data_IF_129620445863
#
_entry.id   IF_129620445863
#
_cell.length_a   1.000
_cell.length_b   1.000
_cell.length_c   1.000
_cell.angle_alpha   90.00
_cell.angle_beta   90.00
_cell.angle_gamma   90.00
#
_symmetry.space_group_name_H-M   'P 1'
#
loop_
_entity.id
_entity.type
_entity.pdbx_description
1 polymer ?
#
# COMPACT_ATOMS: atom_id res chain seq x y z
N UNK A 1 39.88 -3.91 -5.40
CA UNK A 1 38.83 -2.75 -5.50
C UNK A 1 38.02 -3.65 -4.69
N UNK A 2 36.33 -3.11 -3.98
CA UNK A 2 35.38 -3.61 -3.62
C UNK A 2 34.85 -3.77 -4.79
N UNK A 3 33.78 -4.73 -4.96
CA UNK A 3 32.77 -4.84 -6.28
C UNK A 3 31.70 -4.13 -5.83
N UNK A 4 31.65 -3.23 -7.14
CA UNK A 4 30.49 -2.50 -6.76
C UNK A 4 29.20 -3.18 -6.98
N UNK A 5 28.28 -3.11 -6.18
CA UNK A 5 26.47 -3.40 -6.01
C UNK A 5 26.11 -2.79 -7.54
N UNK A 6 25.74 -4.02 -8.20
CA UNK A 6 24.91 -3.91 -9.31
C UNK A 6 22.99 -3.21 -8.85
N UNK A 7 22.61 -2.41 -9.54
CA UNK A 7 21.29 -1.78 -9.55
C UNK A 7 20.68 -1.45 -10.88
N UNK A 8 19.29 -1.79 -10.71
CA UNK A 8 18.71 -1.08 -11.95
C UNK A 8 17.76 0.25 -11.33
N UNK A 9 18.75 1.27 -12.15
CA UNK A 9 17.94 2.64 -12.49
C UNK A 9 16.65 2.89 -13.73
N UNK A 10 15.93 3.52 -12.70
CA UNK A 10 14.96 4.37 -14.10
C UNK A 10 14.39 5.63 -13.41
N UNK A 11 14.75 6.56 -14.78
CA UNK A 11 14.64 8.20 -14.75
C UNK A 11 13.41 8.88 -14.54
N UNK A 12 12.51 7.80 -14.87
CA UNK A 12 10.94 8.04 -14.71
C UNK A 12 10.44 9.32 -15.54
N UNK A 13 9.28 10.00 -14.72
CA UNK A 13 8.61 10.85 -15.63
C UNK A 13 8.66 12.46 -15.35
N UNK A 14 8.16 13.62 -15.81
CA UNK A 14 8.28 14.68 -15.23
C UNK A 14 9.39 15.43 -14.47
N UNK A 15 9.19 15.47 -13.22
CA UNK A 15 10.27 15.78 -12.71
C UNK A 15 11.63 14.90 -12.02
N UNK A 16 11.41 13.62 -12.58
CA UNK A 16 11.80 12.38 -12.57
C UNK A 16 13.42 12.32 -12.72
N UNK A 17 13.64 12.76 -14.32
CA UNK A 17 15.25 12.97 -14.31
C UNK A 17 15.94 13.83 -13.37
N UNK A 18 15.48 14.76 -13.42
CA UNK A 18 16.25 15.64 -12.49
C UNK A 18 16.71 15.52 -10.82
N UNK A 19 15.39 14.84 -10.76
CA UNK A 19 15.68 14.46 -8.86
C UNK A 19 16.99 13.22 -9.50
N UNK A 20 16.65 12.28 -10.22
CA UNK A 20 17.78 11.23 -10.09
C UNK A 20 18.57 11.51 -10.19
N UNK A 21 19.43 12.71 -11.22
CA UNK A 21 20.61 13.16 -11.36
C UNK A 21 20.73 13.53 -10.65
N UNK A 22 19.95 14.13 -9.68
CA UNK A 22 20.68 15.01 -8.30
C UNK A 22 21.15 13.98 -8.12
N UNK A 23 20.11 13.07 -7.36
CA UNK A 23 20.65 12.08 -6.65
C UNK A 23 21.77 10.78 -7.08
N UNK A 24 21.77 10.43 -7.86
CA UNK A 24 22.76 9.65 -8.17
C UNK A 24 24.22 10.55 -8.26
N UNK A 25 24.36 11.73 -8.25
CA UNK A 25 25.48 12.38 -8.41
C UNK A 25 25.64 12.24 -6.64
N UNK A 26 24.75 12.82 -5.60
CA UNK A 26 25.16 12.49 -3.66
C UNK A 26 25.12 11.05 -3.32
N UNK A 27 24.82 10.35 -4.20
CA UNK A 27 25.36 8.94 -4.34
C UNK A 27 26.40 8.78 -4.35
N UNK A 28 27.15 9.08 -6.05
CA UNK A 28 28.36 8.80 -6.16
C UNK A 28 29.27 9.80 -5.40
N UNK A 29 29.26 10.29 -4.79
CA UNK A 29 30.02 11.94 -4.29
C UNK A 29 30.30 11.24 -2.67
N UNK A 30 28.95 10.55 -2.30
CA UNK A 30 28.63 9.99 -0.93
C UNK A 30 30.01 9.06 -0.84
N UNK A 31 30.20 8.35 -2.19
CA UNK A 31 31.23 7.35 -1.88
C UNK A 31 30.56 6.14 -2.03
N UNK A 32 29.17 5.78 -2.84
CA UNK A 32 28.42 4.46 -2.85
C UNK A 32 28.77 3.72 -3.87
N UNK A 33 28.77 2.68 -3.53
CA UNK A 33 29.83 1.78 -4.52
C UNK A 33 28.64 0.82 -5.29
N UNK A 34 28.11 1.71 -6.38
CA UNK A 34 26.93 0.96 -7.55
C UNK A 34 27.78 0.96 -8.69
N UNK A 35 26.89 -0.15 -9.23
CA UNK A 35 27.15 -0.42 -10.78
C UNK A 35 25.90 -0.44 -11.18
N UNK A 36 25.61 0.74 -12.09
CA UNK A 36 24.35 1.12 -12.19
C UNK A 36 24.04 0.62 -13.57
N UNK A 37 22.46 0.01 -13.63
CA UNK A 37 22.20 -0.31 -15.09
C UNK A 37 20.89 0.61 -15.47
N UNK A 38 20.71 1.35 -16.27
CA UNK A 38 19.72 2.25 -17.13
C UNK A 38 18.54 1.54 -17.48
N UNK A 39 17.56 1.58 -17.19
CA UNK A 39 16.16 1.18 -17.77
C UNK A 39 15.04 2.16 -18.27
N UNK A 40 14.45 2.13 -19.36
CA UNK A 40 13.50 2.60 -19.56
C UNK A 40 11.85 1.96 -19.20
N UNK A 41 11.06 3.14 -18.32
CA UNK A 41 9.67 2.80 -18.28
C UNK A 41 8.72 3.58 -18.06
N UNK A 42 7.36 3.19 -18.21
CA UNK A 42 6.38 4.50 -17.46
C UNK A 42 5.86 5.10 -18.94
N UNK A 43 5.89 6.16 -19.14
CA UNK A 43 4.81 7.23 -20.22
C UNK A 43 5.48 7.02 -21.96
N UNK A 44 6.65 7.14 -21.62
CA UNK A 44 7.49 6.49 -22.94
C UNK A 44 7.68 5.26 -23.48
N UNK A 45 7.37 4.33 -22.51
CA UNK A 45 7.32 2.99 -22.94
C UNK A 45 6.04 2.07 -23.39
N UNK A 46 4.89 3.35 -22.47
CA UNK A 46 2.97 2.78 -22.95
C UNK A 46 3.34 3.36 -24.30
N UNK A 47 3.49 4.73 -24.69
CA UNK A 47 3.77 5.71 -26.28
C UNK A 47 4.41 4.78 -27.44
N UNK A 48 4.90 3.72 -26.77
CA UNK A 48 5.98 3.07 -27.80
C UNK A 48 4.94 1.60 -27.62
N UNK A 49 4.28 1.19 -27.65
CA UNK A 49 2.94 -0.14 -27.79
C UNK A 49 3.09 -0.91 -26.52
N UNK A 50 3.94 -0.48 -25.70
CA UNK A 50 4.30 -1.82 -24.66
C UNK A 50 3.17 -1.43 -23.18
N UNK A 51 2.08 -2.52 -23.59
CA UNK A 51 1.00 -1.92 -22.65
C UNK A 51 0.89 -1.87 -21.07
N UNK A 52 2.18 -2.97 -20.99
CA UNK A 52 3.06 -3.12 -19.03
C UNK A 52 3.43 -1.74 -19.12
N UNK A 53 3.98 -1.22 -20.19
CA UNK A 53 4.76 0.18 -19.51
C UNK A 53 6.33 -0.40 -18.86
N UNK A 54 6.35 -1.40 -19.32
CA UNK A 54 7.94 -1.75 -19.37
C UNK A 54 8.53 -3.12 -20.00
N UNK A 55 9.24 -3.03 -20.79
CA UNK A 55 9.79 -4.14 -21.44
C UNK A 55 10.45 -5.74 -21.18
N UNK A 56 10.47 -6.14 -21.72
CA UNK A 56 11.40 -7.53 -21.61
C UNK A 56 12.86 -7.30 -20.82
N UNK A 57 13.68 -6.54 -21.38
CA UNK A 57 15.20 -6.04 -20.83
C UNK A 57 14.92 -5.57 -19.86
N UNK A 58 14.05 -4.78 -19.45
CA UNK A 58 14.34 -3.98 -18.40
C UNK A 58 13.87 -5.50 -16.97
N UNK A 59 12.46 -6.15 -17.30
CA UNK A 59 12.72 -7.09 -16.36
C UNK A 59 14.16 -8.07 -16.08
N UNK A 60 14.72 -8.17 -17.50
CA UNK A 60 16.05 -8.89 -17.11
C UNK A 60 16.78 -8.12 -16.14
N UNK A 61 16.94 -6.92 -16.54
CA UNK A 61 18.23 -5.61 -15.18
C UNK A 61 17.42 -6.25 -13.68
N UNK A 62 15.84 -5.77 -13.67
CA UNK A 62 15.55 -6.06 -12.69
C UNK A 62 15.52 -7.41 -11.87
N UNK A 63 15.50 -8.80 -12.88
CA UNK A 63 15.58 -9.69 -12.25
C UNK A 63 16.91 -10.21 -11.79
N UNK A 64 17.54 -9.88 -12.12
CA UNK A 64 19.86 -9.91 -12.13
C UNK A 64 20.41 -9.29 -11.08
N UNK A 65 19.58 -7.58 -11.04
CA UNK A 65 20.14 -7.03 -10.02
C UNK A 65 19.30 -7.02 -8.46
N UNK A 66 18.15 -7.37 -8.43
CA UNK A 66 17.30 -7.55 -7.36
C UNK A 66 16.89 -6.28 -6.91
N UNK A 67 17.55 -5.51 -6.86
CA UNK A 67 17.50 -3.74 -6.39
C UNK A 67 17.52 -2.59 -7.46
N UNK A 68 16.04 -2.15 -7.15
CA UNK A 68 15.52 -1.02 -7.99
C UNK A 68 15.46 0.50 -7.80
N UNK A 69 16.16 1.07 -7.88
CA UNK A 69 15.80 2.77 -7.44
C UNK A 69 15.13 3.72 -8.92
N UNK A 70 14.11 3.70 -8.88
CA UNK A 70 13.44 4.61 -9.70
C UNK A 70 12.58 5.95 -9.34
N UNK A 71 13.18 6.84 -9.96
CA UNK A 71 12.11 8.25 -10.04
C UNK A 71 10.60 8.05 -10.32
N UNK A 72 9.34 9.05 -9.78
CA UNK A 72 8.21 9.03 -10.00
C UNK A 72 7.57 8.39 -11.35
N UNK A 73 6.92 8.21 -11.21
CA UNK A 73 6.18 7.73 -13.10
C UNK A 73 5.17 7.94 -13.19
N UNK A 74 4.59 8.60 -14.79
CA UNK A 74 3.12 8.61 -14.93
C UNK A 74 2.55 7.71 -15.62
N UNK A 75 1.67 7.74 -14.41
CA UNK A 75 0.32 6.88 -14.63
C UNK A 75 -1.31 7.77 -15.43
N UNK A 76 -1.73 6.84 -16.67
CA UNK A 76 -3.03 7.57 -17.20
C UNK A 76 -3.93 7.58 -16.34
N UNK A 77 -4.81 8.77 -15.98
CA UNK A 77 -6.14 8.50 -15.36
C UNK A 77 -7.32 8.60 -16.24
N UNK A 78 -8.47 7.94 -15.81
CA UNK A 78 -9.38 7.73 -16.15
C UNK A 78 -9.87 6.37 -17.45
N UNK A 79 -8.84 5.96 -17.61
CA UNK A 79 -9.04 4.78 -18.58
C UNK A 79 -7.42 4.71 -18.94
N UNK A 80 -6.82 2.94 -19.38
CA UNK A 80 -5.85 2.58 -19.82
C UNK A 80 -5.54 1.62 -19.34
N UNK A 81 -3.65 1.74 -19.38
CA UNK A 81 -3.17 0.99 -18.89
C UNK A 81 -2.93 0.60 -17.39
N UNK A 82 -2.83 -0.93 -16.82
CA UNK A 82 -2.32 -1.35 -15.70
C UNK A 82 -1.11 0.17 -15.08
N UNK A 83 -0.84 0.27 -13.67
CA UNK A 83 0.13 1.47 -13.60
C UNK A 83 1.30 0.05 -13.15
N UNK A 84 2.10 0.75 -13.61
CA UNK A 84 3.87 -0.10 -13.92
C UNK A 84 3.89 0.09 -11.92
N UNK A 85 3.94 1.29 -11.55
CA UNK A 85 4.09 0.72 -9.96
C UNK A 85 3.75 -0.75 -9.44
N UNK A 86 2.27 -0.68 -9.48
CA UNK A 86 1.45 -1.95 -9.23
C UNK A 86 2.31 -3.53 -9.54
N UNK A 87 2.18 -2.57 -10.80
CA UNK A 87 2.63 -4.11 -11.86
C UNK A 87 4.34 -4.96 -11.19
N UNK A 88 5.38 -3.66 -11.01
CA UNK A 88 6.32 -4.38 -10.65
C UNK A 88 6.56 -4.70 -9.27
N UNK A 89 5.94 -4.12 -8.39
CA UNK A 89 5.49 -4.68 -7.09
C UNK A 89 4.89 -5.87 -6.99
N UNK A 90 3.99 -5.94 -7.78
CA UNK A 90 2.98 -7.31 -7.91
C UNK A 90 4.17 -8.56 -8.05
N UNK A 91 4.72 -8.00 -9.51
CA UNK A 91 5.70 -9.21 -10.29
C UNK A 91 6.80 -9.65 -8.83
N UNK A 92 7.43 -8.52 -8.29
CA UNK A 92 8.77 -9.01 -7.81
C UNK A 92 8.05 -9.41 -6.26
N UNK A 93 7.24 -9.66 -5.97
CA UNK A 93 6.57 -9.76 -4.50
C UNK A 93 7.15 -8.83 -3.62
N UNK A 94 6.81 -7.43 -3.30
CA UNK A 94 7.08 -6.42 -2.46
C UNK A 94 6.24 -6.19 -1.89
N UNK A 95 5.62 -6.51 -0.72
CA UNK A 95 4.50 -6.67 -0.08
C UNK A 95 4.48 -5.87 1.17
N UNK A 96 5.93 -5.01 1.42
CA UNK A 96 5.81 -4.47 2.48
C UNK A 96 6.30 -3.32 1.69
N UNK A 97 5.67 -1.65 1.94
CA UNK A 97 6.11 -0.28 1.95
C UNK A 97 6.62 0.18 2.80
N UNK A 98 7.52 0.70 3.09
CA UNK A 98 8.01 1.14 3.93
C UNK A 98 8.19 3.00 3.87
N UNK A 99 7.62 3.66 5.00
CA UNK A 99 7.49 5.36 4.93
C UNK A 99 7.88 5.86 5.92
N UNK A 100 9.26 6.30 6.12
CA UNK A 100 9.92 6.80 7.45
C UNK A 100 8.91 9.09 7.47
N UNK A 101 8.25 8.80 8.17
CA UNK A 101 7.31 10.76 8.29
C UNK A 101 7.90 10.74 9.63
N UNK A 102 8.96 12.28 9.37
CA UNK A 102 9.71 12.70 9.94
C UNK A 102 10.03 13.74 10.12
N UNK A 103 9.88 14.75 11.30
CA UNK A 103 9.54 16.02 11.55
C UNK A 103 11.22 16.73 11.54
N UNK A 104 11.54 17.67 10.81
CA UNK A 104 12.60 18.41 10.62
C UNK A 104 12.59 19.52 11.02
N UNK A 105 12.03 20.34 12.26
CA UNK A 105 11.81 21.16 12.96
C UNK A 105 12.95 21.84 13.55
N UNK A 106 13.38 23.01 14.38
CA UNK A 106 12.98 23.71 13.15
C UNK A 106 13.17 24.64 11.79
N UNK A 107 13.71 23.67 11.28
CA UNK A 107 14.57 24.14 10.07
C UNK A 107 13.39 23.50 8.79
N UNK A 108 12.55 22.82 9.04
CA UNK A 108 11.16 22.85 7.98
C UNK A 108 9.84 22.70 9.11
N UNK A 109 9.48 24.25 8.13
CA UNK A 109 7.88 24.50 9.16
C UNK A 109 7.08 23.24 9.29
N UNK A 110 6.51 22.99 10.22
CA UNK A 110 5.39 21.93 10.95
C UNK A 110 4.65 22.38 11.78
N UNK A 111 3.35 21.94 11.96
CA UNK A 111 2.57 21.76 13.24
C UNK A 111 2.88 20.41 14.44
N UNK A 112 3.70 19.56 13.64
CA UNK A 112 4.27 18.43 14.70
C UNK A 112 5.69 18.23 14.63
N UNK A 113 6.18 19.52 15.69
CA UNK A 113 7.83 19.13 15.40
C UNK A 113 8.19 18.08 16.18
N UNK A 114 7.81 17.63 17.00
CA UNK A 114 8.50 16.29 17.70
C UNK A 114 7.42 14.72 16.63
N UNK A 115 7.29 15.05 15.42
CA UNK A 115 6.90 13.87 14.89
C UNK A 115 7.89 12.87 14.19
N UNK A 116 8.04 11.18 14.67
CA UNK A 116 9.20 10.49 13.84
C UNK A 116 8.32 9.48 14.46
N UNK A 117 7.56 9.38 12.87
CA UNK A 117 6.74 7.58 13.16
C UNK A 117 7.14 7.12 11.52
N UNK A 118 6.96 5.77 11.83
CA UNK A 118 7.42 4.81 10.40
C UNK A 118 5.83 4.25 9.79
N UNK A 119 5.39 4.43 8.71
CA UNK A 119 4.29 3.50 8.26
C UNK A 119 4.79 2.32 7.42
N UNK A 120 4.33 1.18 7.75
CA UNK A 120 4.64 -0.13 7.00
C UNK A 120 3.31 -0.37 6.38
N UNK A 121 3.25 0.29 5.31
CA UNK A 121 1.99 -0.24 4.31
C UNK A 121 2.07 -1.77 3.67
N UNK A 122 0.68 -2.73 3.79
CA UNK A 122 0.83 -3.98 2.97
C UNK A 122 0.55 -3.49 1.07
N UNK A 123 1.36 -3.97 0.51
CA UNK A 123 1.46 -3.80 -0.86
C UNK A 123 1.13 -4.58 -2.12
N UNK A 124 0.79 -5.80 -1.63
CA UNK A 124 0.04 -6.43 -2.80
C UNK A 124 -1.42 -6.92 -2.91
N UNK A 125 -2.20 -6.37 -1.91
CA UNK A 125 -3.47 -7.03 -1.55
C UNK A 125 -4.75 -5.61 -1.50
N UNK A 126 -5.56 -6.10 -0.82
CA UNK A 126 -6.69 -4.75 -0.85
C UNK A 126 -7.12 -4.31 -1.95
N UNK A 127 -8.15 -3.50 -1.95
CA UNK A 127 -8.56 -2.66 -3.01
C UNK A 127 -7.92 -2.36 -4.61
N UNK A 128 -6.63 -2.57 -3.98
CA UNK A 128 -5.30 -1.86 -4.99
C UNK A 128 -4.92 -2.86 -6.03
N UNK A 129 -5.97 -4.35 -5.84
CA UNK A 129 -5.63 -5.21 -6.71
C UNK A 129 -5.92 -5.16 -7.98
N UNK A 130 -7.29 -3.88 -8.14
CA UNK A 130 -7.62 -3.20 -9.06
C UNK A 130 -8.72 -4.36 -10.04
N UNK A 131 -9.24 -5.10 -9.43
CA UNK A 131 -10.71 -6.07 -9.59
C UNK A 131 -11.39 -6.10 -9.71
N UNK A 132 -11.93 -5.04 -10.30
CA UNK A 132 -13.46 -4.37 -11.11
C UNK A 132 -14.32 -5.16 -11.76
N UNK A 133 -15.90 -5.18 -11.35
CA UNK A 133 -16.73 -5.51 -12.53
C UNK A 133 -17.99 -4.45 -12.50
N UNK A 134 -18.52 -4.46 -13.85
CA UNK A 134 -19.66 -3.09 -13.92
C UNK A 134 -20.65 -4.42 -14.29
N UNK A 135 -21.42 -4.39 -12.68
CA UNK A 135 -22.53 -5.07 -12.66
C UNK A 135 -24.07 -5.14 -13.37
N UNK A 136 -24.24 -3.91 -13.67
CA UNK A 136 -25.56 -3.26 -14.04
C UNK A 136 -24.91 -1.93 -15.11
N UNK A 137 -25.83 -1.61 -15.97
CA UNK A 137 -25.28 -0.15 -16.14
C UNK A 137 -25.12 0.83 -15.13
N UNK A 138 -25.38 0.83 -13.96
CA UNK A 138 -25.05 2.06 -12.92
C UNK A 138 -24.69 1.49 -11.90
N UNK A 139 -23.82 0.41 -11.98
CA UNK A 139 -23.45 -0.52 -10.60
C UNK A 139 -22.03 -1.02 -11.19
N UNK A 140 -21.31 -0.75 -10.04
CA UNK A 140 -19.75 -1.18 -9.98
C UNK A 140 -19.24 -1.90 -8.61
N UNK A 141 -18.86 -3.22 -8.83
CA UNK A 141 -18.23 -3.76 -7.41
C UNK A 141 -16.30 -3.52 -8.05
N UNK A 142 -16.29 -3.39 -6.51
CA UNK A 142 -14.63 -3.64 -6.14
C UNK A 142 -14.46 -4.35 -5.23
N UNK A 143 -13.44 -5.25 -5.54
CA UNK A 143 -12.89 -6.90 -5.19
C UNK A 143 -11.67 -6.26 -3.33
N UNK A 144 -12.10 -6.62 -2.31
CA UNK A 144 -11.64 -5.91 -0.76
C UNK A 144 -10.96 -7.46 -0.98
N UNK A 145 -10.07 -8.37 -1.08
CA UNK A 145 -9.18 -9.34 -0.64
C UNK A 145 -8.58 -9.06 0.51
N UNK A 146 -8.15 -9.69 1.46
CA UNK A 146 -7.31 -9.57 2.43
C UNK A 146 -7.34 -11.28 2.99
N UNK A 147 -5.98 -11.46 2.99
CA UNK A 147 -5.17 -13.17 2.94
C UNK A 147 -4.23 -12.53 4.52
N UNK A 148 -4.90 -14.00 5.13
CA UNK A 148 -3.52 -14.64 6.26
C UNK A 148 -2.60 -14.35 5.69
N UNK A 149 -1.78 -15.07 4.98
CA UNK A 149 -0.50 -14.73 4.44
C UNK A 149 0.10 -13.41 4.41
N UNK A 150 -0.90 -12.57 3.85
CA UNK A 150 -0.09 -11.13 3.24
C UNK A 150 -0.06 -10.31 4.64
N UNK A 151 -1.35 -10.66 5.61
CA UNK A 151 -1.28 -10.17 6.92
C UNK A 151 -0.23 -10.84 7.86
N UNK A 152 0.32 -12.11 7.58
CA UNK A 152 1.14 -12.32 8.65
C UNK A 152 2.60 -11.78 8.43
N UNK A 153 2.67 -11.60 7.09
CA UNK A 153 3.98 -11.26 6.61
C UNK A 153 4.22 -9.69 6.91
N UNK A 154 3.11 -9.19 6.51
CA UNK A 154 2.83 -7.31 6.82
C UNK A 154 3.50 -6.94 8.34
N UNK A 155 2.24 -7.71 8.69
CA UNK A 155 2.43 -7.64 10.42
C UNK A 155 3.65 -7.84 11.07
N UNK A 156 4.49 -9.04 10.67
CA UNK A 156 5.65 -9.69 11.13
C UNK A 156 6.69 -8.53 10.59
N UNK A 157 7.15 -8.07 9.46
CA UNK A 157 7.82 -7.12 8.96
C UNK A 157 7.94 -5.89 10.28
N UNK A 158 6.53 -5.43 10.58
CA UNK A 158 6.59 -4.01 11.28
C UNK A 158 7.27 -4.16 12.40
N UNK A 159 6.95 -5.56 13.07
CA UNK A 159 7.23 -5.95 14.39
C UNK A 159 8.50 -6.00 14.48
N UNK A 160 9.17 -6.86 13.33
CA UNK A 160 10.94 -7.11 13.11
C UNK A 160 11.42 -5.49 12.36
N UNK A 161 11.03 -4.62 12.48
CA UNK A 161 11.61 -3.59 11.85
C UNK A 161 11.86 -2.58 12.92
N UNK A 162 10.45 -2.18 13.94
CA UNK A 162 10.38 -2.16 15.44
C UNK A 162 11.66 -2.65 15.88
N UNK A 163 11.87 -3.73 16.11
CA UNK A 163 13.04 -4.29 16.89
C UNK A 163 14.35 -3.84 15.93
N UNK A 164 14.58 -3.84 15.12
CA UNK A 164 15.88 -3.18 14.17
C UNK A 164 15.80 -1.92 14.83
N UNK A 165 15.05 -1.15 14.32
CA UNK A 165 15.56 0.52 14.74
C UNK A 165 15.35 0.58 16.18
N UNK A 166 14.76 0.16 16.85
CA UNK A 166 14.85 -0.21 17.99
C UNK A 166 13.74 0.79 18.97
N UNK A 167 12.76 0.79 18.25
CA UNK A 167 11.31 1.68 18.05
C UNK A 167 10.29 0.58 19.14
N UNK A 168 9.42 0.98 20.27
CA UNK A 168 8.74 0.60 20.95
C UNK A 168 7.30 0.14 20.78
N UNK A 169 6.81 0.96 20.39
CA UNK A 169 5.43 0.64 19.64
C UNK A 169 4.99 0.33 18.17
N UNK A 170 3.92 -0.74 17.71
CA UNK A 170 2.98 -0.95 16.77
C UNK A 170 1.82 -0.65 16.86
N UNK A 171 1.58 0.03 15.83
CA UNK A 171 -0.27 0.52 15.58
C UNK A 171 -0.46 -0.20 14.40
N UNK A 172 -1.41 -0.76 14.53
CA UNK A 172 -2.37 -0.87 13.46
C UNK A 172 -3.78 -0.06 13.37
N UNK A 173 -4.48 0.24 12.01
CA UNK A 173 -5.76 0.66 12.08
C UNK A 173 -6.23 -0.53 10.96
N UNK A 174 -7.94 -0.14 11.52
CA UNK A 174 -9.07 -1.13 10.96
C UNK A 174 -10.02 -0.47 10.78
N UNK A 175 -11.09 -1.31 9.55
CA UNK A 175 -12.44 -1.53 10.20
C UNK A 175 -13.38 -2.36 10.06
N UNK A 176 -12.83 -2.79 11.56
CA UNK A 176 -13.27 -4.45 11.54
C UNK A 176 -14.71 -4.33 12.37
N UNK A 177 -14.62 -2.92 13.08
CA UNK A 177 -16.39 -3.15 13.18
C UNK A 177 -17.54 -3.23 12.23
N UNK A 178 -17.11 -2.80 11.29
CA UNK A 178 -18.09 -2.94 9.87
C UNK A 178 -17.70 -4.12 9.19
N UNK A 179 -16.31 -4.18 8.72
CA UNK A 179 -15.59 -5.16 7.67
C UNK A 179 -15.15 -6.32 8.73
N UNK A 180 -16.21 -6.91 9.26
CA UNK A 180 -15.75 -8.10 10.28
C UNK A 180 -14.78 -8.98 9.75
N UNK A 181 -15.08 -9.65 8.33
CA UNK A 181 -14.22 -10.70 7.95
C UNK A 181 -13.16 -10.33 7.52
N UNK A 182 -12.69 -9.08 6.53
CA UNK A 182 -11.54 -9.04 5.99
C UNK A 182 -10.82 -7.86 6.74
N UNK A 183 -11.05 -6.66 7.05
CA UNK A 183 -10.18 -6.07 8.38
C UNK A 183 -10.30 -6.62 9.74
N UNK A 184 -11.23 -7.47 10.25
CA UNK A 184 -11.63 -8.50 11.27
C UNK A 184 -10.21 -9.07 11.05
N UNK A 185 -9.67 -10.00 9.94
CA UNK A 185 -8.81 -10.89 9.98
C UNK A 185 -7.78 -10.46 10.03
N UNK A 186 -7.47 -9.21 9.57
CA UNK A 186 -5.70 -8.03 9.52
C UNK A 186 -5.61 -8.08 11.30
N UNK A 187 -6.81 -7.78 11.61
CA UNK A 187 -6.63 -7.26 13.35
C UNK A 187 -6.42 -8.40 13.90
N UNK A 188 -7.15 -9.86 13.71
CA UNK A 188 -7.14 -10.58 14.41
C UNK A 188 -5.49 -11.48 14.18
N UNK A 189 -4.93 -11.51 13.11
CA UNK A 189 -3.88 -11.81 13.11
C UNK A 189 -2.33 -10.62 13.29
N UNK A 190 -2.64 -9.57 13.40
CA UNK A 190 -2.21 -8.21 14.17
C UNK A 190 -1.38 -8.64 15.75
N UNK A 191 -3.00 -9.11 16.36
CA UNK A 191 -3.06 -9.30 17.48
C UNK A 191 -1.99 -10.85 18.09
N UNK A 192 -2.34 -11.67 16.75
CA UNK A 192 -1.53 -13.08 17.08
C UNK A 192 0.17 -12.83 16.86
N UNK A 193 0.57 -12.20 15.84
CA UNK A 193 1.66 -11.86 15.81
C UNK A 193 2.39 -11.27 16.82
N UNK A 194 1.71 -10.00 17.03
CA UNK A 194 2.35 -9.66 18.11
C UNK A 194 2.48 -10.15 19.80
N UNK A 195 1.84 -11.42 19.96
CA UNK A 195 1.92 -11.86 21.21
C UNK A 195 3.81 -12.58 21.36
N UNK A 196 3.95 -12.70 19.81
CA UNK A 196 6.06 -13.13 19.55
C UNK A 196 6.60 -12.09 19.98
N UNK A 197 6.30 -10.69 20.09
CA UNK A 197 7.10 -9.42 20.10
C UNK A 197 6.53 -8.63 21.55
N UNK A 198 6.31 -9.36 22.92
CA UNK A 198 6.30 -9.08 24.17
C UNK A 198 7.06 -7.65 24.87
N UNK A 199 8.14 -7.55 24.21
CA UNK A 199 8.91 -5.78 24.53
C UNK A 199 8.40 -4.77 23.27
N UNK A 200 7.61 -4.87 22.49
CA UNK A 200 7.20 -3.85 21.82
C UNK A 200 5.47 -3.84 21.83
N UNK A 201 5.49 -2.85 22.34
CA UNK A 201 3.48 -2.23 22.67
C UNK A 201 3.20 -2.72 21.29
N UNK A 202 2.04 -3.57 21.57
CA UNK A 202 0.83 -3.73 20.45
C UNK A 202 -0.14 -2.57 20.28
N UNK A 203 -0.53 -1.89 19.31
CA UNK A 203 -1.87 -1.33 19.54
C UNK A 203 -2.85 -0.96 18.38
N UNK A 204 -4.65 -1.04 18.39
CA UNK A 204 -5.40 -1.18 17.90
C UNK A 204 -5.86 -0.17 17.97
N UNK A 205 -6.45 0.72 16.41
CA UNK A 205 -7.78 2.03 16.18
C UNK A 205 -8.33 1.13 15.39
N UNK A 206 -9.84 2.14 15.29
CA UNK A 206 -10.37 1.89 14.11
C UNK A 206 -9.90 3.03 13.57
N UNK A 207 -9.74 2.80 12.04
CA UNK A 207 -9.69 3.72 11.18
C UNK A 207 -9.64 5.24 11.11
N UNK A 208 -11.48 5.51 11.35
CA UNK A 208 -11.38 6.58 11.54
C UNK A 208 -11.19 7.57 12.40
N UNK A 209 -11.33 7.12 14.23
CA UNK A 209 -10.56 7.85 14.88
C UNK A 209 -9.21 7.46 14.99
N UNK A 210 -8.48 6.25 14.12
CA UNK A 210 -6.91 6.43 14.27
C UNK A 210 -6.83 7.71 13.61
N UNK A 211 -7.28 7.59 12.22
CA UNK A 211 -6.69 8.49 11.82
C UNK A 211 -6.84 9.76 11.74
N UNK A 212 -8.09 10.58 12.46
CA UNK A 212 -7.98 11.55 13.27
C UNK A 212 -6.97 11.84 14.06
N UNK A 213 -6.66 11.11 14.93
CA UNK A 213 -5.94 11.02 16.46
C UNK A 213 -4.10 11.31 15.88
N UNK A 214 -3.94 10.48 14.70
CA UNK A 214 -2.77 10.65 13.75
C UNK A 214 -2.62 12.09 12.99
N UNK A 215 -3.73 12.54 12.32
CA UNK A 215 -3.89 13.78 11.73
C UNK A 215 -3.50 15.03 12.99
N UNK A 216 -3.87 14.76 14.54
CA UNK A 216 -3.56 15.68 14.83
C UNK A 216 -2.60 15.88 16.20
N UNK A 217 -2.36 14.41 16.54
CA UNK A 217 -1.30 14.40 17.63
C UNK A 217 -0.32 12.92 16.85
N UNK A 218 0.30 13.20 15.76
CA UNK A 218 1.07 11.98 14.80
C UNK A 218 1.92 11.68 16.33
N UNK A 219 2.63 12.30 16.82
CA UNK A 219 4.09 11.57 18.04
C UNK A 219 3.61 11.11 18.94
N UNK A 220 1.93 10.63 18.93
CA UNK A 220 1.72 9.53 19.72
C UNK A 220 1.98 8.03 18.82
N UNK A 221 2.35 8.12 17.81
CA UNK A 221 2.63 6.87 16.83
C UNK A 221 4.01 6.62 16.81
N UNK A 222 4.42 5.44 16.80
CA UNK A 222 6.09 4.81 16.31
C UNK A 222 6.17 4.55 15.10
N UNK A 223 5.74 2.95 14.69
CA UNK A 223 5.55 2.20 13.45
C UNK A 223 4.10 1.89 13.59
N UNK A 224 3.52 1.87 12.14
CA UNK A 224 1.96 2.23 11.86
C UNK A 224 1.94 1.11 10.72
N UNK A 225 1.61 0.27 10.89
CA UNK A 225 1.01 -1.24 9.84
C UNK A 225 -0.01 -0.86 9.67
N UNK A 226 -0.87 -0.98 8.46
CA UNK A 226 -1.71 -1.07 7.80
C UNK A 226 -1.76 -1.99 6.48
N UNK A 227 -3.60 -2.24 6.14
CA UNK A 227 -4.06 -2.87 4.79
C UNK A 227 -3.57 -1.52 3.89
N UNK A 228 -3.15 -1.89 2.36
CA UNK A 228 -2.69 -1.12 1.64
C UNK A 228 -3.30 0.10 1.37
N UNK A 229 -5.15 0.04 1.09
CA UNK A 229 -5.58 1.11 0.76
C UNK A 229 -5.24 2.51 2.12
N UNK A 230 -5.62 2.28 3.13
CA UNK A 230 -5.16 2.92 4.35
C UNK A 230 -4.28 3.71 4.58
N UNK A 231 -2.46 2.49 4.28
CA UNK A 231 -0.96 2.73 4.16
C UNK A 231 -1.53 3.78 3.00
N UNK A 232 -1.60 3.88 2.16
CA UNK A 232 -1.98 4.93 0.90
C UNK A 232 -2.24 6.35 1.70
N UNK A 233 -3.52 6.18 1.97
CA UNK A 233 -3.77 7.58 2.19
C UNK A 233 -3.35 8.23 3.60
N UNK A 234 -2.89 7.10 4.60
CA UNK A 234 -2.20 7.66 5.98
C UNK A 234 -0.79 8.41 5.91
N UNK A 235 -0.18 7.21 4.85
CA UNK A 235 1.39 7.82 4.46
C UNK A 235 1.18 9.35 4.01
N UNK A 236 0.60 9.61 2.71
CA UNK A 236 0.48 10.62 2.21
C UNK A 236 0.27 11.82 3.07
N UNK A 237 -0.77 11.67 4.23
CA UNK A 237 -0.75 12.68 5.32
C UNK A 237 0.15 12.76 5.84
N UNK A 238 0.83 11.63 6.73
CA UNK A 238 2.13 11.61 7.26
C UNK A 238 2.99 12.36 6.29
N UNK A 239 3.49 12.31 5.41
CA UNK A 239 4.26 12.88 3.70
C UNK A 239 3.98 14.45 4.48
N UNK A 240 3.20 15.20 4.24
CA UNK A 240 2.39 16.17 4.04
C UNK A 240 3.04 16.95 5.65
N UNK A 241 2.29 16.05 6.79
CA UNK A 241 3.19 16.45 8.36
C UNK A 241 4.51 16.67 8.47
N UNK A 242 5.11 15.99 7.57
CA UNK A 242 6.77 16.09 7.70
C UNK A 242 7.18 17.43 7.15
N UNK A 243 6.01 18.41 6.82
CA UNK A 243 6.77 19.66 6.52
C UNK A 243 6.61 20.04 4.72
N UNK A 244 7.04 18.30 3.88
CA UNK A 244 6.41 18.33 2.26
C UNK A 244 6.54 16.86 1.89
N UNK A 245 5.59 16.58 0.93
CA UNK A 245 5.65 15.25 0.25
C UNK A 245 7.11 14.89 -0.13
N UNK A 246 7.79 16.18 -0.70
CA UNK A 246 9.28 16.26 -1.22
C UNK A 246 10.26 15.54 -0.07
N UNK A 247 9.94 15.38 1.22
CA UNK A 247 10.76 14.86 2.17
C UNK A 247 10.69 13.43 2.59
N UNK A 248 9.47 12.37 1.87
CA UNK A 248 9.43 11.30 2.00
C UNK A 248 9.48 10.07 1.16
N UNK A 249 10.97 9.75 1.43
CA UNK A 249 11.41 8.56 0.09
C UNK A 249 10.76 7.34 0.90
N UNK A 250 10.49 6.15 0.17
CA UNK A 250 10.14 5.15 0.44
C UNK A 250 10.91 3.66 0.31
N UNK A 251 10.59 2.63 0.78
CA UNK A 251 11.03 1.11 0.32
C UNK A 251 9.93 0.07 -0.14
N UNK A 252 9.69 -0.67 -1.07
CA UNK A 252 9.22 -1.52 -1.42
C UNK A 252 9.95 -3.05 -1.32
N UNK A 253 9.45 -3.87 -0.06
CA UNK A 253 10.76 -5.07 0.00
C UNK A 253 9.91 -5.79 -0.03
N UNK A 254 10.52 -7.40 -0.76
CA UNK A 254 10.30 -8.15 -0.51
C UNK A 254 11.40 -9.50 -0.68
N UNK A 255 11.21 -10.37 -0.68
CA UNK A 255 11.82 -11.95 -0.36
C UNK A 255 13.09 -11.80 -1.01
N UNK A 256 12.35 -11.71 -2.16
CA UNK A 256 13.55 -11.75 -3.81
C UNK A 256 14.17 -10.44 -4.36
N UNK A 257 14.23 -9.06 -3.59
CA UNK A 257 14.54 -8.22 -4.00
C UNK A 257 14.05 -6.75 -3.58
N UNK A 258 14.11 -5.48 -4.05
CA UNK A 258 13.86 -4.21 -3.10
C UNK A 258 13.52 -3.24 -4.35
N UNK A 259 12.35 -2.47 -4.46
CA UNK A 259 12.65 -0.96 -4.92
C UNK A 259 11.98 0.13 -4.33
N UNK A 260 12.27 1.28 -4.44
CA UNK A 260 13.33 2.52 -4.31
C UNK A 260 12.95 3.22 -4.69
N UNK A 261 12.03 4.05 -3.78
CA UNK A 261 11.10 5.38 -4.75
C UNK A 261 10.65 6.69 -3.32
N UNK A 262 10.66 7.98 -4.65
CA UNK A 262 10.03 8.88 -3.78
C UNK A 262 8.26 8.51 -3.56
N UNK A 263 7.93 9.35 -2.19
CA UNK A 263 6.36 8.61 -2.17
C UNK A 263 5.66 9.63 -3.22
N UNK A 264 6.29 10.97 -3.87
CA UNK A 264 5.06 11.43 -4.62
C UNK A 264 5.21 11.06 -6.37
N UNK A 265 4.40 11.52 -6.76
CA UNK A 265 4.38 11.59 -8.42
C UNK A 265 5.32 11.94 -8.96
N UNK A 266 5.18 12.37 -10.41
CA UNK A 266 5.85 12.66 -11.33
C UNK A 266 5.95 14.55 -11.65
N UNK A 267 5.08 15.29 -10.81
CA UNK A 267 4.75 16.53 -11.07
C UNK A 267 4.64 17.33 -12.26
N UNK A 268 4.12 16.89 -12.75
CA UNK A 268 4.91 17.41 -14.54
C UNK A 268 4.65 19.06 -14.85
N UNK A 269 3.93 19.80 -14.26
CA UNK A 269 4.30 21.34 -13.90
C UNK A 269 5.34 22.06 -13.53
N UNK A 270 6.18 20.95 -12.79
CA UNK A 270 7.78 21.34 -12.14
C UNK A 270 8.82 20.92 -13.35
N UNK A 271 8.30 20.16 -14.20
CA UNK A 271 9.37 19.44 -14.85
C UNK A 271 10.00 20.60 -15.81
N UNK A 272 11.89 20.11 -15.51
CA UNK A 272 12.71 21.04 -16.37
C UNK A 272 13.03 22.59 -15.89
N UNK A 273 12.26 22.47 -14.79
CA UNK A 273 12.21 23.88 -14.01
C UNK A 273 13.48 23.98 -13.09
N UNK A 274 14.56 22.89 -12.61
CA UNK A 274 15.16 23.28 -11.51
C UNK A 274 14.57 23.46 -10.26
N UNK A 275 13.42 23.10 -9.66
CA UNK A 275 12.78 23.78 -8.68
C UNK A 275 12.40 22.49 -7.28
N UNK A 276 12.03 21.21 -8.49
CA UNK A 276 11.98 19.93 -7.88
C UNK A 276 13.34 19.82 -6.64
N UNK A 277 12.26 19.11 -5.72
CA UNK A 277 12.99 18.43 -4.17
C UNK A 277 13.35 17.29 -4.30
N UNK A 278 14.95 17.04 -4.44
CA UNK A 278 15.17 15.42 -4.64
C UNK A 278 15.11 14.36 -3.78
N UNK A 279 15.27 15.45 -2.35
CA UNK A 279 14.90 14.73 -0.60
C UNK A 279 14.25 13.65 -0.50
N UNK A 280 13.31 13.48 -1.22
CA UNK A 280 12.25 12.27 -1.17
C UNK A 280 13.22 11.06 -1.73
N UNK A 281 13.40 11.31 -2.95
CA UNK A 281 14.02 9.98 -3.54
C UNK A 281 15.38 10.25 -3.51
N UNK A 282 16.35 10.84 -2.85
CA UNK A 282 17.18 10.44 -2.15
C UNK A 282 17.30 9.83 -0.86
N UNK A 283 16.33 9.82 -0.12
CA UNK A 283 16.08 9.41 1.12
C UNK A 283 15.07 7.99 1.35
N UNK A 284 14.57 7.54 -0.05
CA UNK A 284 14.68 6.35 -0.39
C UNK A 284 16.17 5.53 -0.73
N UNK A 285 17.06 6.12 -1.57
CA UNK A 285 18.23 6.06 -2.48
C UNK A 285 19.23 5.44 -0.69
N UNK A 286 18.79 6.22 0.35
CA UNK A 286 19.58 6.01 1.90
C UNK A 286 18.95 4.58 2.00
N UNK A 287 17.68 4.41 1.78
CA UNK A 287 16.84 2.97 2.52
C UNK A 287 17.44 1.80 1.42
N UNK A 288 17.66 2.32 0.21
CA UNK A 288 18.42 1.00 -0.80
C UNK A 288 19.71 0.90 0.12
N UNK A 289 20.70 2.31 0.58
CA UNK A 289 22.32 1.60 0.45
C UNK A 289 22.38 1.02 1.79
N UNK A 290 21.18 0.84 2.54
CA UNK A 290 21.18 0.28 3.97
C UNK A 290 20.66 -0.96 3.76
N UNK A 291 19.42 -1.42 2.71
CA UNK A 291 19.60 -3.05 2.19
C UNK A 291 20.33 -3.57 1.37
N UNK A 292 21.12 -2.81 0.61
CA UNK A 292 22.41 -3.19 0.60
C UNK A 292 24.15 -3.48 0.78
N UNK A 293 23.48 -3.04 2.21
CA UNK A 293 24.98 -3.03 3.56
C UNK A 293 25.77 -2.11 3.49
N UNK A 294 25.77 -1.08 2.67
CA UNK A 294 26.30 0.07 2.54
C UNK A 294 26.52 1.43 3.48
N UNK A 295 25.96 1.06 5.27
CA UNK A 295 25.86 1.87 6.20
C UNK A 295 26.25 3.35 6.43
N UNK A 296 27.96 3.12 6.16
CA UNK A 296 29.02 4.16 6.13
C UNK A 296 28.72 5.36 4.85
N UNK A 297 28.67 4.68 3.91
CA UNK A 297 27.64 5.64 2.85
C UNK A 297 26.77 6.15 3.31
N UNK A 298 25.51 5.57 3.28
CA UNK A 298 24.20 6.12 4.01
C UNK A 298 24.53 7.22 5.20
N UNK A 299 24.87 7.17 6.08
CA UNK A 299 25.32 7.56 7.48
C UNK A 299 26.04 9.18 6.68
N UNK A 300 27.31 9.22 5.92
CA UNK A 300 27.81 10.08 5.44
C UNK A 300 26.67 11.08 4.88
N UNK A 301 25.56 10.52 3.38
CA UNK A 301 25.10 11.23 2.91
C UNK A 301 24.13 11.36 3.87
N UNK A 302 23.28 10.46 4.79
CA UNK A 302 22.09 11.54 5.31
C UNK A 302 22.39 12.58 6.50
N UNK A 303 23.72 12.62 7.01
CA UNK A 303 24.58 13.28 8.07
C UNK A 303 24.58 15.05 7.26
N UNK A 304 24.92 14.91 5.37
CA UNK A 304 25.19 15.67 4.62
C UNK A 304 23.77 16.64 4.17
N UNK A 305 22.83 15.43 4.06
CA UNK A 305 21.46 16.15 3.77
C UNK A 305 21.30 16.99 5.23
N UNK A 306 21.15 16.32 6.19
CA UNK A 306 20.36 17.03 7.42
C UNK A 306 21.41 18.18 7.64
N UNK A 307 22.65 18.37 7.32
CA UNK A 307 23.14 19.24 7.30
C UNK A 307 23.21 20.75 6.68
N UNK A 308 22.77 19.94 5.27
CA UNK A 308 21.81 21.07 4.55
C UNK A 308 21.01 21.64 5.24
N UNK A 309 19.79 20.96 5.43
CA UNK A 309 18.19 21.50 5.85
C UNK A 309 19.07 22.52 7.24
N UNK A 310 19.85 21.86 8.00
CA UNK A 310 20.14 22.57 9.61
C UNK A 310 20.86 24.32 9.15
N UNK A 311 21.66 24.73 7.59
CA UNK A 311 22.02 25.20 7.34
C UNK A 311 21.39 26.38 6.52
N UNK A 312 20.30 25.81 6.51
CA UNK A 312 18.81 27.04 5.64
C UNK A 312 18.86 26.82 4.35
N UNK A 313 19.88 25.97 3.56
CA UNK A 313 20.07 25.78 1.94
C UNK A 313 18.15 24.94 1.74
N UNK A 314 17.57 25.72 1.79
CA UNK A 314 16.20 24.69 1.28
C UNK A 314 15.87 24.76 -0.37
N UNK A 315 15.24 24.00 -1.06
CA UNK A 315 14.39 24.03 -1.70
C UNK A 315 12.94 25.06 -1.36
N UNK A 316 12.33 24.68 -2.99
CA UNK A 316 10.67 26.19 -3.13
C UNK A 316 10.11 25.80 -2.32
N UNK A 317 10.01 24.30 -1.96
CA UNK A 317 8.85 23.64 -1.53
C UNK A 317 9.14 23.86 0.17
N UNK A 318 10.15 23.72 0.74
CA UNK A 318 10.39 24.10 2.53
C UNK A 318 10.90 25.25 2.58
N UNK A 319 11.41 25.94 1.55
CA UNK A 319 11.38 27.70 1.43
C UNK A 319 10.69 28.18 2.82
N UNK A 320 11.08 28.77 3.52
CA UNK A 320 10.23 29.77 4.53
C UNK A 320 11.29 30.97 5.11
N UNK A 321 10.93 32.19 4.73
CA UNK A 321 11.18 33.50 5.05
C UNK A 321 11.78 33.41 6.79
N UNK A 322 12.66 34.06 6.90
CA UNK A 322 13.34 34.01 8.50
C UNK A 322 13.62 32.19 8.98
N UNK A 323 13.10 31.37 8.38
CA UNK A 323 13.39 30.13 8.73
C UNK A 323 14.84 29.49 7.90
N UNK A 324 14.63 29.74 6.92
CA UNK A 324 15.48 29.19 5.45
C UNK A 324 16.98 30.68 5.38
N UNK A 325 18.09 29.79 5.31
CA UNK A 325 18.81 31.30 4.38
C UNK A 325 19.08 31.11 3.30
N UNK A 326 18.55 30.50 2.44
CA UNK A 326 18.83 30.61 0.60
C UNK A 326 18.13 29.51 0.29
N UNK A 327 17.05 30.09 -0.59
CA UNK A 327 16.89 29.16 -1.54
C UNK A 327 17.34 28.87 -2.70
N UNK A 328 17.17 27.48 -3.11
CA UNK A 328 17.76 27.05 -4.01
C UNK A 328 17.03 25.88 -5.16
N UNK A 329 17.44 25.56 -6.29
CA UNK A 329 17.48 24.99 -6.91
C UNK A 329 17.61 23.29 -7.25
N UNK A 330 17.17 22.69 -7.99
CA UNK A 330 17.57 21.05 -7.65
C UNK A 330 18.72 21.02 -7.46
N UNK A 331 19.65 21.23 -8.78
CA UNK A 331 21.17 20.91 -8.93
C UNK A 331 21.74 21.60 -7.56
N UNK A 332 21.56 22.71 -7.42
CA UNK A 332 22.50 23.48 -6.48
C UNK A 332 22.14 22.88 -5.16
N UNK A 333 21.03 22.59 -4.46
CA UNK A 333 20.72 21.47 -3.88
C UNK A 333 21.06 20.29 -3.44
N UNK A 334 21.89 19.58 -4.35
CA UNK A 334 22.37 18.37 -4.70
C UNK A 334 24.16 19.25 -4.74
N UNK A 335 24.57 19.70 -4.85
CA UNK A 335 25.63 20.69 -4.58
C UNK A 335 26.04 20.75 -3.24
N UNK A 336 24.89 21.61 -2.65
CA UNK A 336 25.04 21.57 -1.31
C UNK A 336 24.74 20.53 -0.60
N UNK A 337 24.08 19.66 -0.50
CA UNK A 337 24.43 18.51 0.35
C UNK A 337 26.09 17.55 -0.17
N UNK A 338 26.24 17.46 -1.07
CA UNK A 338 27.83 17.29 -1.80
C UNK A 338 28.94 18.05 -0.77
N UNK A 339 28.41 19.23 -0.77
CA UNK A 339 29.53 20.52 -0.01
C UNK A 339 29.79 19.91 1.25
N UNK A 340 28.67 19.04 1.89
CA UNK A 340 28.58 18.97 3.07
C UNK A 340 28.61 17.70 3.72
N UNK A 341 28.94 16.70 2.66
CA UNK A 341 30.04 14.93 3.35
C UNK A 341 30.26 15.14 4.14
N UNK A 342 29.76 14.28 5.28
CA UNK A 342 31.36 14.31 6.50
C UNK A 342 31.03 15.07 7.44
N UNK A 343 30.35 16.10 7.66
CA UNK A 343 29.94 17.23 8.21
C UNK A 343 28.58 15.80 8.98
N UNK A 344 28.48 16.48 10.03
CA UNK A 344 27.27 16.16 11.11
C UNK A 344 26.35 17.31 11.28
N UNK A 345 25.37 17.42 10.91
CA UNK A 345 23.96 18.48 12.08
C UNK A 345 24.32 18.50 13.48
N UNK A 346 24.48 19.48 13.80
CA UNK A 346 24.86 20.24 15.40
C UNK A 346 23.27 20.17 16.58
N UNK A 347 22.17 20.67 15.65
CA UNK A 347 20.69 20.74 16.15
C UNK A 347 19.95 19.48 15.82
N UNK A 348 20.02 19.07 14.29
CA UNK A 348 18.82 17.71 13.86
C UNK A 348 19.74 16.43 14.73
N UNK A 349 19.31 15.76 15.11
CA UNK A 349 19.82 14.38 15.17
C UNK A 349 21.03 13.95 14.35
N UNK A 350 21.65 13.87 14.50
CA UNK A 350 22.87 13.13 13.91
C UNK A 350 22.84 11.20 13.68
N UNK A 351 22.13 11.05 12.30
CA UNK A 351 22.53 9.38 12.37
C UNK A 351 23.96 8.52 11.91
N UNK A 352 24.15 7.21 12.62
CA UNK A 352 24.85 6.30 12.09
C UNK A 352 24.31 4.72 12.39
N UNK A 353 24.17 4.76 10.96
CA UNK A 353 23.68 3.15 10.17
C UNK A 353 24.74 2.37 10.91
N UNK A 354 25.81 2.65 10.98
CA UNK A 354 27.04 0.84 11.44
C UNK A 354 26.91 0.79 12.89
N UNK A 355 26.00 1.58 13.30
CA UNK A 355 25.49 0.35 14.76
C UNK A 355 23.79 -0.22 14.66
N UNK A 356 23.60 -0.14 13.35
CA UNK A 356 22.34 -0.73 13.29
C UNK A 356 22.84 -2.28 13.59
N UNK A 357 21.88 -3.63 14.08
CA UNK A 357 22.34 -4.84 14.25
C UNK A 357 22.38 -5.11 12.78
N UNK A 358 23.16 -6.40 12.38
CA UNK A 358 23.37 -6.43 11.58
C UNK A 358 21.56 -7.86 11.10
N UNK A 359 20.96 -7.70 11.66
CA UNK A 359 19.65 -8.23 11.84
C UNK A 359 19.15 -8.27 10.50
N UNK A 360 19.05 -9.38 9.62
CA UNK A 360 18.11 -9.05 7.98
C UNK A 360 16.74 -9.33 8.68
N UNK A 361 16.04 -8.19 8.42
CA UNK A 361 14.21 -7.96 8.45
C UNK A 361 13.61 -9.05 7.33
N UNK A 362 12.94 -10.19 8.34
CA UNK A 362 13.14 -11.19 7.49
C UNK A 362 11.04 -11.95 7.68
N UNK A 363 10.86 -11.63 6.83
CA UNK A 363 8.86 -12.01 6.31
C UNK A 363 9.31 -13.43 6.59
N UNK A 364 8.90 -14.12 7.71
CA UNK A 364 8.76 -15.23 7.51
C UNK A 364 7.16 -15.53 7.98
N UNK A 365 6.58 -16.62 7.07
CA UNK A 365 5.37 -17.00 7.13
C UNK A 365 4.85 -18.28 8.19
N UNK A 366 4.54 -17.55 9.10
CA UNK A 366 4.30 -19.29 10.39
C UNK A 366 3.51 -20.53 9.10
N UNK A 367 3.36 -21.43 9.85
CA UNK A 367 2.96 -22.75 9.47
C UNK A 367 1.68 -22.54 10.24
N UNK A 368 0.82 -22.45 9.36
CA UNK A 368 -0.38 -22.81 9.86
C UNK A 368 -1.26 -24.21 9.25
N UNK A 369 -2.05 -24.67 10.24
CA UNK A 369 -2.53 -25.90 10.17
C UNK A 369 -4.20 -25.84 9.35
N UNK A 370 -3.93 -26.19 7.66
CA UNK A 370 -4.94 -25.51 6.80
C UNK A 370 -5.77 -26.86 7.26
N UNK A 371 -6.16 -27.68 7.76
CA UNK A 371 -7.10 -28.63 8.50
C UNK A 371 -8.67 -28.26 8.69
N UNK A 372 -9.25 -27.02 7.60
CA UNK A 372 -10.76 -27.00 7.89
C UNK A 372 -11.77 -27.57 7.36
N UNK A 373 -12.53 -28.21 8.08
CA UNK A 373 -13.76 -28.74 7.81
C UNK A 373 -14.48 -27.77 6.79
N UNK A 374 -14.38 -27.78 5.88
CA UNK A 374 -15.44 -26.45 4.60
C UNK A 374 -16.79 -27.08 4.19
N UNK A 375 -17.28 -26.57 4.40
CA UNK A 375 -19.24 -27.33 4.01
C UNK A 375 -19.76 -26.32 3.28
N UNK A 376 -19.94 -26.27 2.25
CA UNK A 376 -20.72 -25.98 1.35
C UNK A 376 -22.75 -25.90 1.90
N UNK A 377 -22.92 -24.61 2.18
CA UNK A 377 -24.18 -24.61 3.08
C UNK A 377 -25.61 -23.42 2.17
N UNK A 378 -24.54 -23.39 0.63
CA UNK A 378 -26.06 -21.95 0.11
C UNK A 378 -25.03 -21.11 -0.99
N UNK A 379 -25.50 -20.53 -1.44
CA UNK A 379 -24.99 -19.42 -2.65
C UNK A 379 -25.74 -18.08 -2.38
N UNK A 380 -25.39 -16.92 -2.14
CA UNK A 380 -25.72 -15.60 -3.08
C UNK A 380 -25.88 -15.89 -4.23
N UNK A 381 -27.46 -14.99 -4.81
CA UNK A 381 -27.14 -14.92 -6.41
C UNK A 381 -27.80 -13.12 -6.34
N UNK A 382 -27.05 -12.46 -7.51
CA UNK A 382 -27.53 -11.40 -7.95
C UNK A 382 -27.62 -11.85 -9.24
N UNK A 383 -28.80 -10.33 -9.20
CA UNK A 383 -29.83 -10.44 -10.53
C UNK A 383 -30.14 -9.07 -10.74
N UNK A 384 -30.27 -8.80 -12.21
CA UNK A 384 -30.31 -7.48 -13.03
C UNK A 384 -31.54 -7.29 -12.72
N UNK A 385 -32.14 -6.39 -12.23
CA UNK A 385 -33.79 -5.96 -12.57
C UNK A 385 -34.46 -4.56 -12.03
N UNK A 386 -35.23 -4.01 -13.01
CA UNK A 386 -35.96 -2.62 -12.61
C UNK A 386 -37.19 -3.35 -12.03
N UNK A 387 -37.45 -4.38 -11.44
CA UNK A 387 -38.55 -5.01 -10.59
C UNK A 387 -38.95 -4.76 -9.49
N UNK A 388 -39.78 -4.29 -8.80
CA UNK A 388 -39.75 -4.31 -7.20
C UNK A 388 -39.34 -5.62 -6.45
N UNK A 389 -38.84 -5.33 -5.25
CA UNK A 389 -38.63 -6.40 -4.35
C UNK A 389 -39.67 -7.53 -4.15
N UNK A 390 -40.95 -7.18 -4.27
CA UNK A 390 -42.03 -8.25 -4.12
C UNK A 390 -42.59 -8.81 -5.18
N UNK A 391 -42.07 -8.30 -6.77
CA UNK A 391 -42.54 -8.68 -7.90
C UNK A 391 -40.92 -9.80 -7.98
N UNK A 392 -39.84 -9.58 -7.36
CA UNK A 392 -38.97 -10.40 -7.70
C UNK A 392 -39.16 -11.78 -6.54
N UNK A 393 -39.40 -11.38 -5.18
CA UNK A 393 -40.25 -12.38 -4.27
C UNK A 393 -40.97 -13.42 -4.75
N UNK A 394 -41.94 -12.54 -5.76
CA UNK A 394 -42.90 -13.59 -6.49
C UNK A 394 -42.39 -14.57 -7.69
N UNK A 395 -41.53 -13.71 -8.62
CA UNK A 395 -40.87 -14.22 -9.37
C UNK A 395 -40.03 -15.86 -9.02
N UNK A 396 -39.56 -15.32 -7.90
CA UNK A 396 -38.12 -16.46 -7.22
C UNK A 396 -38.96 -17.52 -6.71
N UNK A 397 -40.38 -17.46 -6.32
CA UNK A 397 -41.31 -18.50 -5.60
C UNK A 397 -41.45 -19.70 -6.97
N UNK A 398 -41.34 -20.71 -5.91
CA UNK A 398 -41.26 -22.26 -7.02
C UNK A 398 -39.66 -22.25 -7.73
N UNK A 399 -39.38 -21.49 -7.79
CA UNK A 399 -37.74 -21.69 -8.25
C UNK A 399 -36.69 -22.22 -7.57
N UNK A 400 -36.61 -22.73 -6.33
CA UNK A 400 -35.96 -22.71 -5.32
C UNK A 400 -35.92 -24.40 -5.49
N UNK A 401 -35.08 -25.04 -4.88
CA UNK A 401 -34.64 -26.32 -4.71
C UNK A 401 -35.08 -27.19 -3.48
N UNK A 402 -35.65 -28.02 -3.02
CA UNK A 402 -35.73 -29.00 -1.50
C UNK A 402 -34.16 -28.52 -0.53
N UNK A 403 -33.37 -28.60 -1.38
CA UNK A 403 -32.02 -28.34 -0.51
C UNK A 403 -31.67 -27.01 -0.62
N UNK A 404 -32.50 -26.11 -1.38
CA UNK A 404 -31.83 -24.24 -0.99
C UNK A 404 -33.29 -23.61 -1.63
N UNK A 405 -33.36 -22.94 -0.16
CA UNK A 405 -34.39 -22.38 0.33
C UNK A 405 -33.80 -20.57 0.07
N UNK A 406 -34.65 -19.50 -0.39
CA UNK A 406 -34.50 -18.03 -0.21
C UNK A 406 -34.89 -17.73 1.33
N UNK A 407 -33.17 -17.27 1.41
CA UNK A 407 -33.60 -16.67 3.13
C UNK A 407 -34.08 -15.18 3.43
N UNK A 408 -33.12 -14.60 2.33
CA UNK A 408 -33.29 -12.98 2.26
C UNK A 408 -32.87 -12.38 0.74
N UNK A 409 -33.62 -11.35 0.60
CA UNK A 409 -33.39 -10.93 -0.54
C UNK A 409 -32.92 -8.73 0.11
N UNK A 410 -31.87 -8.64 -0.40
CA UNK A 410 -30.70 -7.04 -0.23
C UNK A 410 -30.77 -6.61 -1.38
N UNK A 411 -30.57 -5.17 -1.20
CA UNK A 411 -30.44 -4.39 -1.96
C UNK A 411 -29.24 -3.59 -1.50
N UNK A 412 -28.10 -3.07 -1.92
CA UNK A 412 -26.82 -2.34 -1.48
C UNK A 412 -26.28 -3.49 0.09
N UNK A 413 -26.37 -4.35 0.27
CA UNK A 413 -26.63 -4.37 1.75
C UNK A 413 -27.44 -4.38 2.50
N UNK A 414 -29.12 -3.57 2.43
CA UNK A 414 -29.67 -3.71 3.31
C UNK A 414 -30.85 -5.03 2.99
N UNK A 415 -31.08 -5.27 4.08
CA UNK A 415 -32.58 -6.45 3.45
C UNK A 415 -33.81 -5.58 3.49
N UNK A 416 -34.08 -6.10 2.62
CA UNK A 416 -35.55 -5.65 1.87
C UNK A 416 -36.52 -6.68 1.81
N UNK A 417 -36.16 -7.97 2.18
CA UNK A 417 -36.89 -8.95 2.44
C UNK A 417 -36.11 -10.25 3.08
N UNK A 418 -37.26 -10.70 3.86
CA UNK A 418 -38.61 -10.41 4.85
C UNK A 418 -38.27 -9.24 5.02
N UNK A 419 -39.93 -8.32 5.84
CA UNK A 419 -39.74 -7.42 6.07
C UNK A 419 -38.67 -6.27 5.90
N UNK A 420 -38.59 -5.77 5.19
CA UNK A 420 -37.84 -4.56 4.36
C UNK A 420 -38.42 -3.57 4.97
N UNK A 421 -37.56 -2.24 5.34
CA UNK A 421 -38.39 -0.94 5.27
C UNK A 421 -38.80 -0.39 3.75
N UNK A 422 -40.05 0.44 3.96
CA UNK A 422 -40.24 0.27 2.42
C UNK A 422 -39.65 1.67 1.97
N UNK A 423 -39.05 2.42 2.89
CA UNK A 423 -38.62 3.85 2.81
C UNK A 423 -36.77 3.51 1.58
N UNK A 424 -36.97 1.96 1.70
CA UNK A 424 -35.06 1.60 1.34
C UNK A 424 -35.36 2.28 -0.34
N UNK A 425 -34.39 3.12 -0.55
CA UNK A 425 -33.74 2.98 -1.76
C UNK A 425 -33.29 2.21 -2.30
N UNK A 426 -34.03 1.67 -3.36
CA UNK A 426 -33.36 0.07 -3.88
C UNK A 426 -32.45 0.47 -5.39
N UNK A 427 -31.37 0.05 -5.80
CA UNK A 427 -30.79 0.27 -7.29
C UNK A 427 -31.31 -1.57 -8.22
N UNK A 428 -30.86 -1.06 -9.53
CA UNK A 428 -31.46 -2.44 -9.95
C UNK A 428 -30.56 -3.72 -9.93
N UNK A 429 -29.89 -4.21 -8.99
CA UNK A 429 -29.12 -4.65 -8.52
C UNK A 429 -29.46 -5.64 -7.66
N UNK A 430 -30.19 -6.60 -7.63
CA UNK A 430 -30.70 -7.26 -6.06
C UNK A 430 -29.65 -8.40 -5.48
N UNK A 431 -29.45 -8.97 -4.70
CA UNK A 431 -28.51 -9.99 -4.09
C UNK A 431 -29.75 -10.80 -3.08
N UNK A 432 -29.88 -12.25 -3.97
CA UNK A 432 -30.99 -13.34 -2.92
C UNK A 432 -30.26 -14.49 -3.06
N UNK A 433 -29.96 -14.26 -1.67
CA UNK A 433 -29.50 -15.37 -0.77
C UNK A 433 -30.47 -17.14 -0.55
N UNK A 434 -29.91 -18.23 -1.06
CA UNK A 434 -30.78 -19.37 -0.57
C UNK A 434 -29.67 -20.40 0.14
N UNK A 435 -30.09 -21.10 1.02
CA UNK A 435 -29.37 -21.80 1.99
C UNK A 435 -30.10 -22.69 2.06
N UNK A 436 -29.56 -23.97 2.48
CA UNK A 436 -30.07 -24.95 3.25
C UNK A 436 -29.82 -25.54 4.21
N UNK A 437 -30.33 -26.10 4.96
CA UNK A 437 -30.72 -27.02 6.49
C UNK A 437 -28.90 -28.19 6.39
N UNK A 438 -28.32 -28.09 5.60
CA UNK A 438 -27.56 -28.96 5.85
C UNK A 438 -26.45 -28.73 4.90
N UNK A 439 -25.39 -29.44 4.55
CA UNK A 439 -24.41 -29.74 3.38
C UNK A 439 -25.09 -29.78 1.95
N UNK A 440 -25.05 -28.80 1.10
CA UNK A 440 -25.32 -28.61 -0.37
C UNK A 440 -24.31 -29.10 -1.36
N UNK A 441 -24.94 -29.74 -2.42
CA UNK A 441 -23.52 -30.23 -3.91
C UNK A 441 -24.03 -29.15 -4.33
N UNK A 442 -22.16 -28.65 -5.01
CA UNK A 442 -22.51 -27.52 -5.93
C UNK A 442 -23.43 -28.21 -7.10
N UNK A 443 -23.65 -28.71 -7.54
CA UNK A 443 -24.78 -29.36 -8.41
C UNK A 443 -26.35 -28.70 -8.47
N UNK A 444 -26.53 -29.16 -6.79
CA UNK A 444 -27.71 -28.86 -6.51
C UNK A 444 -27.63 -27.10 -6.84
N UNK A 445 -26.87 -26.08 -6.34
CA UNK A 445 -27.03 -24.52 -7.13
C UNK A 445 -26.30 -24.28 -8.22
N UNK A 446 -25.90 -25.76 -9.59
CA UNK A 446 -26.14 -25.01 -10.32
C UNK A 446 -27.72 -25.75 -11.30
N UNK A 447 -28.38 -26.12 -10.55
CA UNK A 447 -29.81 -26.49 -10.98
C UNK A 447 -30.40 -25.13 -10.52
N UNK A 448 -30.32 -24.65 -9.55
CA UNK A 448 -30.57 -23.21 -9.40
C UNK A 448 -30.66 -22.35 -10.23
N UNK A 449 -29.54 -22.06 -10.41
CA UNK A 449 -28.94 -21.22 -11.33
C UNK A 449 -29.60 -21.20 -13.37
N UNK A 450 -29.53 -22.66 -13.49
CA UNK A 450 -30.39 -22.92 -14.63
C UNK A 450 -32.00 -23.08 -14.77
N UNK A 451 -32.58 -22.88 -13.50
CA UNK A 451 -34.29 -22.74 -13.49
C UNK A 451 -34.36 -21.17 -13.32
N UNK A 452 -33.39 -20.15 -12.54
CA UNK A 452 -33.23 -18.81 -12.57
C UNK A 452 -33.06 -17.92 -14.57
N UNK A 453 -32.16 -19.03 -14.89
CA UNK A 453 -32.30 -18.66 -16.74
C UNK A 453 -33.24 -18.99 -17.12
N UNK A 454 -33.87 -20.32 -17.06
CA UNK A 454 -35.05 -20.46 -17.70
C UNK A 454 -36.52 -19.40 -17.29
N UNK A 455 -36.43 -19.04 -16.24
CA UNK A 455 -37.48 -18.23 -15.83
C UNK A 455 -37.15 -16.98 -16.44
N UNK A 456 -35.77 -16.34 -17.29
CA UNK A 456 -35.72 -15.36 -17.49
C UNK A 456 -35.43 -14.22 -16.66
N UNK A 457 -34.86 -14.72 -15.10
CA UNK A 457 -34.11 -14.11 -14.42
C UNK A 457 -32.66 -13.47 -15.12
N UNK A 458 -32.17 -12.09 -15.22
CA UNK A 458 -31.20 -11.97 -15.55
C UNK A 458 -29.87 -12.32 -14.10
N UNK A 459 -29.38 -13.25 -14.11
CA UNK A 459 -28.50 -13.50 -13.56
C UNK A 459 -26.72 -12.93 -13.82
N UNK A 460 -26.30 -12.32 -12.88
CA UNK A 460 -24.99 -11.29 -12.76
C UNK A 460 -23.83 -11.83 -12.36
N UNK A 461 -23.81 -12.29 -11.13
CA UNK A 461 -22.98 -12.96 -10.23
C UNK A 461 -23.70 -13.57 -9.15
N UNK A 462 -22.88 -14.44 -8.65
CA UNK A 462 -23.06 -15.61 -8.06
C UNK A 462 -21.65 -15.81 -6.71
N UNK A 463 -22.28 -16.20 -5.62
CA UNK A 463 -21.25 -16.05 -4.38
C UNK A 463 -21.40 -17.44 -3.59
N UNK A 464 -20.72 -18.62 -3.41
CA UNK A 464 -20.82 -19.74 -2.84
C UNK A 464 -21.07 -19.27 -1.23
N UNK A 465 -21.58 -19.71 -0.49
CA UNK A 465 -21.74 -19.64 0.94
C UNK A 465 -21.45 -20.87 2.13
N UNK A 466 -19.97 -21.08 2.22
CA UNK A 466 -19.45 -22.01 3.00
C UNK A 466 -18.92 -21.92 4.33
N UNK A 467 -19.46 -22.76 5.21
CA UNK A 467 -18.99 -22.38 6.96
C UNK A 467 -17.41 -23.28 6.85
N UNK A 468 -16.61 -22.46 7.78
CA UNK A 468 -15.67 -23.29 8.31
C UNK A 468 -15.14 -23.36 9.67
N UNK A 469 -15.27 -25.29 9.81
CA UNK A 469 -15.39 -25.69 11.29
C UNK A 469 -17.14 -25.08 12.15
N UNK A 470 -17.87 -25.17 11.10
CA UNK A 470 -19.41 -24.85 11.38
C UNK A 470 -19.58 -23.47 12.07
N UNK A 471 -18.27 -22.56 11.10
CA UNK A 471 -18.29 -21.04 11.27
C UNK A 471 -18.98 -20.04 9.55
N UNK A 472 -20.05 -19.33 9.98
CA UNK A 472 -20.53 -19.03 8.49
C UNK A 472 -19.00 -18.18 8.00
N UNK A 473 -18.54 -18.59 6.68
CA UNK A 473 -17.66 -17.88 5.85
C UNK A 473 -18.69 -16.68 5.38
N UNK A 474 -19.50 -16.28 5.69
CA UNK A 474 -20.08 -14.87 5.06
C UNK A 474 -20.91 -13.84 6.14
N UNK A 475 -20.90 -13.12 5.62
CA UNK A 475 -22.21 -11.99 6.66
C UNK A 475 -23.66 -12.23 6.72
N UNK A 476 -23.99 -11.83 8.03
CA UNK A 476 -25.79 -11.97 7.68
C UNK A 476 -26.97 -11.48 7.10
N UNK A 477 -26.41 -10.36 6.89
CA UNK A 477 -27.54 -9.65 5.35
C UNK A 477 -27.40 -9.95 4.56
#
# INVERSE_FOLDING_TARGET
MAKKHPITVAYGDGIGPEIMEATLHILQEGGAELEIETIEIGEQVYLAGEAAGINEKAWESIRRTKVFLKAPITTPQGGGYRSVNVTIRGAMGLYANVRPCISYAPFVETKHPEMDLVIVRENEEDLYTGIEYQLTPDVCEAVKLISRPACEKITRFAFEYAQHYGRKKVTTFTKDNILKMSDGLFHKVFDEIGEEYPKIEKEHWIIDIGAAKFAHSPEAFDVVVLANLYGDILSDVGAQLSGSVGLVGSANIGERGAMFEAIHGSAPRLAGKNIANPSALLLGAIQMLLYIQQPEAASRIHNGWLKTLEDGIHTKDIYKEGVSRKKVGTREFAEAVVDRLGMRPEKLKAVDYTQLPKHEVAAHIGSHPISVKRELIGVDVYLYSHDSVGKIQEQLFGLETPSLQLQSITNRGVRVWPEGNPDTFCIDQWRCRFQGNSMVSPQVIGSLIHRLADARMDVIKSENLYTFDGKPGFSDA
#
